data_IF_533794348386
#
_entry.id   IF_533794348386
#
_cell.length_a   1.000
_cell.length_b   1.000
_cell.length_c   1.000
_cell.angle_alpha   90.00
_cell.angle_beta   90.00
_cell.angle_gamma   90.00
#
_symmetry.space_group_name_H-M   'P 1'
#
loop_
_entity.id
_entity.type
_entity.pdbx_description
1 polymer ?
#
# COMPACT_ATOMS: atom_id res chain seq x y z
N UNK A 1 17.00 -19.98 -8.23
CA UNK A 1 17.45 -18.77 -7.37
C UNK A 1 17.01 -17.91 -6.95
N UNK A 2 16.22 -17.96 -5.71
CA UNK A 2 15.81 -16.88 -5.52
C UNK A 2 16.86 -15.63 -5.97
N UNK A 3 16.36 -14.38 -6.84
CA UNK A 3 17.54 -13.19 -6.61
C UNK A 3 17.19 -12.56 -5.69
N UNK A 4 18.62 -12.58 -4.65
CA UNK A 4 18.42 -11.86 -3.63
C UNK A 4 18.79 -10.59 -4.08
N UNK A 5 17.46 -9.67 -3.90
CA UNK A 5 17.18 -8.11 -4.19
C UNK A 5 17.49 -7.27 -3.16
N UNK A 6 18.81 -6.58 -2.84
CA UNK A 6 18.65 -5.73 -1.51
C UNK A 6 17.90 -4.78 -1.58
N UNK A 7 17.06 -4.80 -0.67
CA UNK A 7 16.28 -3.53 -0.34
C UNK A 7 16.51 -2.85 0.82
N UNK A 8 16.08 -1.21 0.16
CA UNK A 8 16.65 -0.13 1.61
C UNK A 8 15.33 -0.17 2.23
N UNK A 9 15.29 -0.57 3.50
CA UNK A 9 14.13 -0.33 4.76
C UNK A 9 14.34 1.00 5.64
N UNK A 10 13.23 1.60 4.91
CA UNK A 10 13.27 2.68 6.13
C UNK A 10 12.48 2.23 7.71
N UNK A 11 13.62 1.90 8.10
CA UNK A 11 12.86 1.50 9.55
C UNK A 11 12.23 2.89 10.18
N UNK A 12 12.06 3.99 9.88
CA UNK A 12 11.76 5.21 10.97
C UNK A 12 10.50 5.37 10.79
N UNK A 13 9.97 4.64 9.21
CA UNK A 13 8.61 5.13 8.52
C UNK A 13 7.86 3.89 9.82
N UNK A 14 6.89 4.83 10.40
CA UNK A 14 5.93 4.46 11.46
C UNK A 14 4.88 3.06 10.53
N UNK A 15 5.03 3.49 9.48
CA UNK A 15 3.97 2.60 8.42
C UNK A 15 4.61 0.68 8.74
N UNK A 16 6.08 1.24 8.66
CA UNK A 16 6.79 0.04 8.11
C UNK A 16 6.84 -0.72 9.61
N UNK A 17 7.07 0.00 10.20
CA UNK A 17 8.15 -0.82 11.79
C UNK A 17 7.58 -1.34 12.51
N UNK A 18 5.49 -1.36 12.84
CA UNK A 18 4.38 -2.20 13.29
C UNK A 18 4.71 -3.15 12.87
N UNK A 19 4.52 -3.40 11.49
CA UNK A 19 4.11 -4.73 10.29
C UNK A 19 5.27 -5.50 10.34
N UNK A 20 6.65 -4.78 10.76
CA UNK A 20 7.88 -5.67 10.04
C UNK A 20 7.86 -6.38 11.68
N UNK A 21 7.89 -5.88 12.65
CA UNK A 21 7.64 -6.32 14.16
C UNK A 21 7.02 -7.54 14.45
N UNK A 22 5.53 -7.82 13.89
CA UNK A 22 4.63 -8.64 13.29
C UNK A 22 5.27 -9.85 12.64
N UNK A 23 5.93 -9.92 11.71
CA UNK A 23 6.19 -10.23 10.66
C UNK A 23 7.97 -11.33 10.72
N UNK A 24 9.05 -10.70 11.90
CA UNK A 24 10.36 -11.12 11.61
C UNK A 24 9.99 -12.13 12.79
N UNK A 25 10.80 -12.88 12.91
CA UNK A 25 11.17 -13.94 13.72
C UNK A 25 11.59 -13.32 15.02
N UNK A 26 11.73 -14.23 16.25
CA UNK A 26 12.32 -13.38 17.24
C UNK A 26 13.55 -13.03 17.49
N UNK A 27 14.51 -13.60 16.85
CA UNK A 27 15.65 -13.56 16.44
C UNK A 27 16.24 -12.27 15.38
N UNK A 28 15.28 -12.16 14.37
CA UNK A 28 15.32 -11.11 13.35
C UNK A 28 14.85 -9.64 14.05
N UNK A 29 13.99 -9.65 15.03
CA UNK A 29 13.53 -8.92 15.42
C UNK A 29 14.67 -8.19 16.82
N UNK A 30 15.22 -9.24 17.51
CA UNK A 30 16.11 -8.65 18.25
C UNK A 30 17.06 -7.83 17.78
N UNK A 31 17.99 -8.62 16.50
CA UNK A 31 18.82 -8.14 15.73
C UNK A 31 18.14 -6.62 15.77
N UNK A 32 17.32 -6.65 14.51
CA UNK A 32 16.50 -4.86 14.20
C UNK A 32 16.97 -4.24 14.85
N UNK A 33 15.74 -4.39 16.26
CA UNK A 33 15.44 -3.46 17.25
C UNK A 33 16.74 -3.19 18.50
N UNK A 34 17.79 -3.65 17.96
CA UNK A 34 19.05 -3.58 18.95
C UNK A 34 19.78 -2.58 18.12
N UNK A 35 20.04 -1.10 18.67
CA UNK A 35 19.95 -0.86 20.45
C UNK A 35 19.13 0.20 20.89
N UNK A 36 17.70 -0.32 19.86
CA UNK A 36 16.58 0.46 20.18
C UNK A 36 15.69 0.19 21.71
N UNK A 37 16.01 0.85 22.62
CA UNK A 37 14.90 0.30 24.27
C UNK A 37 13.38 0.16 23.76
N UNK A 38 12.86 1.44 23.43
CA UNK A 38 11.76 1.28 23.24
C UNK A 38 11.09 2.27 21.63
N UNK A 39 9.98 1.76 21.39
CA UNK A 39 9.60 2.14 20.25
C UNK A 39 8.43 3.20 20.19
N UNK A 40 8.01 3.96 19.85
CA UNK A 40 6.71 4.93 20.04
C UNK A 40 6.50 5.05 18.73
N UNK A 41 5.00 4.85 18.01
CA UNK A 41 5.07 5.08 16.89
C UNK A 41 3.50 5.80 17.04
N UNK A 42 3.55 6.52 15.87
CA UNK A 42 1.65 7.51 15.97
C UNK A 42 1.81 7.52 14.66
N UNK A 43 0.62 6.77 13.95
CA UNK A 43 -0.10 6.54 12.15
C UNK A 43 -1.63 6.80 12.02
N UNK A 44 -1.87 8.03 11.73
CA UNK A 44 -3.14 8.34 12.32
C UNK A 44 -3.52 9.01 13.37
N UNK A 45 -4.73 8.24 14.08
CA UNK A 45 -4.77 8.20 15.19
C UNK A 45 -4.62 6.75 16.21
N UNK A 46 -4.04 6.13 15.42
CA UNK A 46 -3.34 5.02 15.93
C UNK A 46 -1.76 5.31 16.80
N UNK A 47 -1.54 5.24 17.91
CA UNK A 47 -0.29 5.51 19.13
C UNK A 47 -0.43 3.71 19.36
N UNK A 48 0.69 3.62 19.07
CA UNK A 48 1.57 2.41 19.58
C UNK A 48 3.26 2.43 20.19
N UNK A 49 3.36 1.93 21.14
CA UNK A 49 4.41 1.74 22.12
C UNK A 49 4.70 0.44 21.94
N UNK A 50 5.93 -0.04 21.92
CA UNK A 50 6.47 -1.44 22.26
C UNK A 50 7.89 -1.30 22.52
N UNK A 51 8.54 -1.81 24.14
CA UNK A 51 9.63 -2.14 24.73
C UNK A 51 10.13 -3.39 23.99
N UNK A 52 9.51 -4.12 23.27
CA UNK A 52 9.79 -5.48 22.72
C UNK A 52 10.40 -6.61 24.08
N UNK A 53 9.45 -6.26 25.24
CA UNK A 53 9.67 -7.16 26.50
C UNK A 53 9.36 -8.68 25.81
N UNK A 54 8.03 -9.09 25.24
CA UNK A 54 8.30 -10.51 24.50
C UNK A 54 9.59 -10.86 23.94
N UNK A 55 9.83 -10.19 23.63
CA UNK A 55 11.58 -11.04 22.61
C UNK A 55 12.87 -10.62 22.98
N UNK A 56 12.82 -9.85 24.23
CA UNK A 56 14.34 -9.82 24.95
C UNK A 56 14.09 -10.12 26.20
N UNK A 57 14.95 -11.61 26.28
CA UNK A 57 15.12 -11.96 27.69
C UNK A 57 15.33 -11.29 28.63
N UNK A 58 15.01 -11.83 29.96
CA UNK A 58 15.01 -10.89 31.18
C UNK A 58 16.32 -10.51 31.85
N UNK A 59 17.49 -11.22 31.17
CA UNK A 59 18.94 -11.67 31.62
C UNK A 59 19.57 -11.46 30.60
N UNK A 60 20.76 -10.40 30.70
CA UNK A 60 21.73 -10.31 29.25
C UNK A 60 22.05 -11.47 28.37
N UNK A 61 21.13 -12.50 28.06
CA UNK A 61 22.65 -12.90 26.51
C UNK A 61 23.58 -11.85 25.88
N UNK A 62 24.53 -12.16 26.59
CA UNK A 62 25.74 -11.97 25.62
C UNK A 62 25.58 -12.11 23.69
N UNK A 63 24.78 -11.61 23.25
CA UNK A 63 24.34 -11.99 21.88
C UNK A 63 26.00 -11.02 21.12
N UNK A 64 26.85 -11.62 21.66
CA UNK A 64 27.98 -11.61 20.53
C UNK A 64 27.66 -12.68 19.57
N UNK A 65 26.57 -12.75 19.32
CA UNK A 65 26.61 -13.73 17.89
C UNK A 65 26.76 -12.82 16.82
N UNK A 66 27.47 -13.60 15.90
CA UNK A 66 27.56 -12.80 14.59
C UNK A 66 26.38 -11.83 14.03
N UNK A 67 26.69 -10.51 14.23
CA UNK A 67 25.46 -9.77 13.38
C UNK A 67 26.16 -9.81 12.10
N UNK A 68 24.45 -10.79 11.91
CA UNK A 68 24.35 -10.57 10.05
C UNK A 68 24.71 -9.45 9.54
N UNK A 69 25.59 -9.53 8.60
CA UNK A 69 26.10 -8.25 7.68
C UNK A 69 24.17 -7.28 6.90
N UNK A 70 23.48 -8.34 6.82
CA UNK A 70 22.20 -8.21 6.65
C UNK A 70 20.96 -8.96 7.04
N UNK A 71 19.93 -8.28 7.09
CA UNK A 71 18.94 -8.86 7.43
C UNK A 71 17.98 -9.44 6.37
N UNK A 72 17.95 -10.71 6.17
CA UNK A 72 17.46 -11.56 5.43
C UNK A 72 15.84 -12.07 5.64
N UNK A 73 15.41 -11.75 4.67
CA UNK A 73 13.61 -11.94 5.35
C UNK A 73 13.09 -13.37 4.08
N UNK A 74 12.23 -14.41 4.33
CA UNK A 74 12.38 -15.20 3.58
C UNK A 74 10.92 -14.76 2.72
N UNK A 75 10.82 -15.68 1.71
CA UNK A 75 9.74 -15.33 0.86
C UNK A 75 8.46 -15.44 1.58
N UNK A 76 7.91 -16.24 2.33
CA UNK A 76 6.66 -15.77 3.33
C UNK A 76 6.76 -15.00 4.15
N UNK A 77 8.07 -14.18 4.56
CA UNK A 77 7.75 -13.19 5.61
C UNK A 77 7.74 -11.99 4.18
N UNK A 78 8.38 -11.84 2.65
CA UNK A 78 8.43 -10.59 2.20
C UNK A 78 6.55 -11.01 1.80
N UNK A 79 6.21 -12.07 1.66
CA UNK A 79 4.76 -11.83 0.75
C UNK A 79 4.02 -11.70 1.71
N UNK A 80 4.14 -11.91 3.33
CA UNK A 80 2.97 -11.31 4.18
C UNK A 80 3.09 -9.49 4.17
N UNK A 81 4.62 -9.24 4.19
CA UNK A 81 4.92 -7.73 3.99
C UNK A 81 3.84 -7.35 3.01
N UNK A 82 3.98 -7.61 1.85
CA UNK A 82 3.61 -6.86 0.56
C UNK A 82 1.61 -6.88 0.57
N UNK A 83 0.92 -8.52 1.43
CA UNK A 83 -0.26 -8.47 1.87
C UNK A 83 -0.69 -6.95 2.45
N UNK A 84 -0.24 -7.09 3.56
CA UNK A 84 -0.22 -6.18 4.75
C UNK A 84 0.19 -4.52 3.58
N UNK A 85 1.02 -4.24 2.77
CA UNK A 85 1.07 -3.05 2.24
C UNK A 85 -0.26 -3.15 1.40
N UNK A 86 -0.75 -3.91 0.90
CA UNK A 86 -1.69 -3.54 -0.33
C UNK A 86 -2.96 -3.69 0.34
N UNK A 87 -3.01 -3.94 1.61
CA UNK A 87 -4.19 -3.98 2.37
C UNK A 87 -4.31 -2.50 3.08
N UNK A 88 -3.26 -2.00 3.52
CA UNK A 88 -3.36 -0.75 3.95
C UNK A 88 -3.72 0.60 2.94
N UNK A 89 -3.15 -0.19 1.64
CA UNK A 89 -2.77 0.76 0.87
C UNK A 89 -4.60 0.92 0.28
N UNK A 90 -5.44 -0.34 -0.12
CA UNK A 90 -6.50 -0.39 -0.02
C UNK A 90 -7.72 0.51 1.06
N UNK A 91 -7.46 0.59 2.16
CA UNK A 91 -7.87 0.97 3.46
C UNK A 91 -7.65 2.78 2.83
N UNK A 92 -6.67 3.27 2.49
CA UNK A 92 -6.40 4.06 2.62
C UNK A 92 -7.28 4.46 1.18
N UNK A 93 -7.41 3.62 0.14
CA UNK A 93 -8.15 4.59 -0.99
C UNK A 93 -9.75 3.87 -0.97
N UNK A 94 -10.48 3.44 0.05
CA UNK A 94 -11.58 2.91 0.25
C UNK A 94 -11.76 4.65 1.00
N UNK A 95 -11.20 5.15 1.95
CA UNK A 95 -11.30 6.42 2.42
C UNK A 95 -11.34 7.32 1.15
N UNK A 96 -10.53 7.48 0.42
CA UNK A 96 -10.39 8.42 -0.75
C UNK A 96 -11.52 8.22 -1.47
N UNK A 97 -11.84 6.90 -1.78
CA UNK A 97 -13.46 6.98 -2.69
C UNK A 97 -14.44 7.60 -1.70
N UNK A 98 -14.47 7.48 -0.68
CA UNK A 98 -15.81 7.32 0.35
C UNK A 98 -15.86 9.34 0.64
N UNK A 99 -14.95 9.96 0.02
CA UNK A 99 -14.52 11.63 0.20
C UNK A 99 -15.09 12.10 -0.61
N UNK A 100 -14.63 11.38 -2.49
CA UNK A 100 -14.48 12.31 -3.35
C UNK A 100 -16.12 11.81 -3.39
N UNK A 101 -17.18 9.95 -3.65
CA UNK A 101 -17.91 9.76 -3.82
C UNK A 101 -19.21 10.66 -3.41
N UNK A 102 -19.07 11.10 -2.08
CA UNK A 102 -19.71 11.48 -1.71
C UNK A 102 -19.93 13.46 -2.49
N UNK A 103 -18.67 14.21 -2.77
CA UNK A 103 -18.29 15.27 -3.51
C UNK A 103 -19.57 15.23 -4.71
N UNK A 104 -19.32 14.06 -5.58
CA UNK A 104 -20.12 13.25 -6.62
C UNK A 104 -21.76 13.24 -6.56
N UNK A 105 -22.11 13.21 -4.92
CA UNK A 105 -23.71 13.02 -4.59
C UNK A 105 -23.99 12.04 -4.65
N UNK A 106 -22.95 10.78 -4.69
CA UNK A 106 -22.98 9.20 -4.56
C UNK A 106 -23.63 9.26 -3.00
N UNK A 107 -24.96 7.89 -2.90
CA UNK A 107 -26.05 7.93 -1.68
C UNK A 107 -25.15 7.54 -0.58
N UNK A 108 -25.43 7.50 0.44
CA UNK A 108 -24.62 7.15 1.47
C UNK A 108 -25.40 5.82 1.89
N UNK A 109 -26.24 4.88 1.76
CA UNK A 109 -26.76 3.80 2.32
C UNK A 109 -25.78 2.57 2.52
N UNK A 110 -24.95 2.70 1.69
CA UNK A 110 -24.35 1.43 1.49
C UNK A 110 -22.75 1.76 1.30
N UNK A 111 -21.75 2.96 1.95
CA UNK A 111 -20.52 3.49 1.62
C UNK A 111 -19.22 2.29 2.06
N UNK A 112 -18.96 2.05 3.10
CA UNK A 112 -18.18 1.52 4.03
C UNK A 112 -17.82 -0.06 3.20
N UNK A 113 -18.79 -0.24 3.26
CA UNK A 113 -17.96 -1.74 2.54
C UNK A 113 -18.04 -1.70 1.12
N UNK A 114 -18.85 -0.98 0.34
CA UNK A 114 -18.95 -0.91 -1.10
C UNK A 114 -17.64 0.11 -1.18
N UNK A 115 -17.07 1.04 -0.73
CA UNK A 115 -16.06 1.93 -0.42
C UNK A 115 -14.97 0.51 -0.98
N UNK A 116 -14.72 0.02 -0.13
CA UNK A 116 -13.95 -1.01 0.02
C UNK A 116 -13.63 -1.95 -1.17
N UNK A 117 -14.75 -2.79 -1.23
CA UNK A 117 -14.64 -3.28 -2.24
C UNK A 117 -14.66 -2.83 -3.96
N UNK A 118 -14.64 -1.21 -4.37
CA UNK A 118 -14.45 -0.49 -5.22
C UNK A 118 -13.25 -0.28 -5.15
N UNK A 119 -12.57 -0.45 -4.24
CA UNK A 119 -10.89 0.03 -4.04
C UNK A 119 -10.29 -1.27 -4.61
N UNK A 120 -10.83 -2.66 -4.36
CA UNK A 120 -9.62 -3.45 -4.56
C UNK A 120 -9.97 -3.58 -5.94
N UNK A 121 -10.97 -3.35 -6.68
CA UNK A 121 -11.84 -3.63 -8.03
C UNK A 121 -11.10 -2.79 -9.10
N UNK A 122 -10.71 -1.18 -8.59
CA UNK A 122 -10.06 -0.24 -9.40
C UNK A 122 -8.71 -0.22 -9.44
N UNK A 123 -7.91 -0.99 -8.29
CA UNK A 123 -6.79 -0.96 -7.59
C UNK A 123 -6.16 -2.35 -8.62
N UNK A 124 -6.97 -3.33 -8.63
CA UNK A 124 -6.38 -4.51 -9.47
C UNK A 124 -6.61 -4.23 -11.14
N UNK A 125 -7.57 -3.90 -11.46
CA UNK A 125 -7.86 -2.67 -12.77
C UNK A 125 -6.72 -2.26 -13.11
N UNK A 126 -6.42 -0.92 -12.34
CA UNK A 126 -4.54 -0.19 -12.34
C UNK A 126 -3.78 -1.47 -12.87
N UNK A 127 -3.92 -2.34 -11.75
CA UNK A 127 -2.75 -3.13 -11.72
C UNK A 127 -2.53 -4.23 -13.06
N UNK A 128 -3.79 -4.65 -13.69
CA UNK A 128 -4.05 -5.59 -14.62
C UNK A 128 -2.94 -4.72 -15.88
N UNK A 129 -3.18 -3.02 -16.14
CA UNK A 129 -2.55 -2.50 -16.85
C UNK A 129 -1.47 -1.71 -16.41
N UNK A 130 -1.01 -2.50 -16.01
CA UNK A 130 0.66 -1.65 -15.38
C UNK A 130 0.60 -0.35 -15.23
N UNK A 131 -0.17 -0.03 -14.15
CA UNK A 131 -0.59 0.90 -13.82
C UNK A 131 -0.48 1.19 -12.01
N UNK A 132 0.98 1.92 -11.81
CA UNK A 132 0.92 0.87 -9.99
C UNK A 132 1.43 2.47 -9.45
N UNK A 133 1.34 3.57 -9.64
CA UNK A 133 1.88 4.69 -9.04
C UNK A 133 0.49 5.21 -8.10
N UNK A 134 0.95 5.77 -6.72
CA UNK A 134 -0.69 6.38 -6.14
C UNK A 134 -1.31 7.47 -6.81
N UNK A 135 -0.45 7.65 -7.45
CA UNK A 135 -1.33 8.95 -8.06
C UNK A 135 -1.96 8.92 -9.42
N UNK A 136 -1.79 8.17 -9.83
CA UNK A 136 -2.43 7.78 -10.98
C UNK A 136 -3.36 6.69 -11.03
N UNK A 137 -3.02 5.95 -9.50
CA UNK A 137 -4.86 4.86 -9.29
C UNK A 137 -5.34 5.75 -8.86
N UNK A 138 -5.04 6.56 -7.87
CA UNK A 138 -6.16 7.89 -7.26
C UNK A 138 -6.90 8.76 -8.66
N UNK A 139 -5.93 8.93 -9.71
CA UNK A 139 -6.57 9.89 -10.46
C UNK A 139 -7.53 8.91 -11.24
N UNK A 140 -7.01 7.65 -11.74
CA UNK A 140 -8.07 6.66 -12.61
C UNK A 140 -9.54 6.81 -11.53
N UNK A 141 -8.95 6.59 -10.19
CA UNK A 141 -10.76 6.79 -9.52
C UNK A 141 -11.54 7.57 -9.23
N UNK A 142 -10.84 8.53 -9.41
CA UNK A 142 -11.72 9.91 -9.79
C UNK A 142 -12.33 9.55 -10.85
N UNK A 143 -11.75 9.84 -11.93
CA UNK A 143 -12.31 9.33 -13.03
C UNK A 143 -13.13 8.41 -13.35
N UNK A 144 -13.44 6.99 -12.84
CA UNK A 144 -14.07 6.48 -12.33
C UNK A 144 -15.83 6.95 -11.60
N UNK A 145 -14.97 7.26 -10.48
CA UNK A 145 -16.38 7.93 -9.97
C UNK A 145 -16.90 8.86 -10.55
N UNK A 146 -16.47 9.96 -11.18
CA UNK A 146 -16.76 11.32 -11.78
C UNK A 146 -17.60 10.65 -12.98
N UNK A 147 -17.43 9.36 -13.62
CA UNK A 147 -18.26 8.94 -14.57
C UNK A 147 -19.55 8.12 -14.00
N UNK A 148 -19.39 7.58 -12.57
CA UNK A 148 -20.02 6.97 -12.26
C UNK A 148 -20.46 5.58 -12.74
N UNK A 149 -18.91 5.15 -13.10
CA UNK A 149 -18.60 3.99 -13.29
C UNK A 149 -18.42 2.61 -12.35
N UNK A 150 -19.49 2.33 -11.70
CA UNK A 150 -19.51 1.25 -10.22
C UNK A 150 -18.49 0.05 -11.01
N UNK A 151 -19.30 -0.65 -12.30
CA UNK A 151 -18.92 -1.91 -12.88
C UNK A 151 -18.10 -1.30 -13.95
N UNK A 152 -16.99 -1.82 -13.73
CA UNK A 152 -15.58 -2.13 -14.51
C UNK A 152 -16.18 -2.70 -15.78
N UNK A 153 -17.03 -3.42 -16.31
CA UNK A 153 -17.37 -3.83 -17.47
C UNK A 153 -18.07 -3.18 -18.31
N UNK A 154 -18.33 -1.86 -17.80
CA UNK A 154 -19.20 -0.33 -18.73
C UNK A 154 -17.65 0.37 -18.70
N UNK A 155 -16.76 0.19 -18.44
CA UNK A 155 -15.88 0.88 -19.12
C UNK A 155 -15.85 1.45 -20.54
N UNK A 156 -15.78 2.55 -21.52
CA UNK A 156 -15.32 2.66 -22.28
C UNK A 156 -14.83 2.05 -23.29
N UNK A 157 -14.97 1.49 -24.57
CA UNK A 157 -13.70 0.68 -25.43
C UNK A 157 -12.47 1.36 -25.43
N UNK A 158 -13.11 2.73 -26.01
CA UNK A 158 -11.73 3.82 -26.13
C UNK A 158 -10.81 4.14 -25.10
N UNK A 159 -11.12 3.91 -23.89
CA UNK A 159 -10.40 4.11 -22.52
C UNK A 159 -9.56 2.74 -22.66
N UNK A 160 -10.30 2.04 -22.15
CA UNK A 160 -9.65 0.27 -22.88
C UNK A 160 -8.56 0.47 -23.55
N UNK A 161 -8.58 0.64 -24.70
CA UNK A 161 -7.53 1.03 -26.35
C UNK A 161 -6.60 1.94 -25.42
N UNK A 162 -6.70 3.00 -25.13
CA UNK A 162 -5.61 3.99 -24.18
C UNK A 162 -4.64 3.71 -23.33
N UNK A 163 -5.69 2.80 -21.99
CA UNK A 163 -4.72 2.39 -21.02
C UNK A 163 -3.96 1.78 -21.57
N UNK A 164 -4.74 0.55 -22.03
CA UNK A 164 -4.01 -0.79 -22.85
C UNK A 164 -2.61 -0.90 -23.52
N UNK A 165 -2.27 0.64 -24.26
CA UNK A 165 -1.30 1.32 -24.70
C UNK A 165 -0.07 1.10 -23.71
N UNK A 166 0.84 -0.39 -24.30
CA UNK A 166 2.19 -0.62 -23.24
C UNK A 166 3.52 0.73 -23.84
N UNK A 167 3.10 0.91 -25.16
CA UNK A 167 4.11 1.85 -25.96
C UNK A 167 4.63 3.20 -24.67
N UNK A 168 3.35 3.42 -23.94
CA UNK A 168 3.41 4.98 -23.37
C UNK A 168 3.59 4.06 -21.44
N UNK A 169 4.48 4.89 -20.19
CA UNK A 169 4.62 4.34 -19.08
C UNK A 169 2.80 4.57 -18.57
N UNK A 170 2.37 3.85 -17.70
CA UNK A 170 0.72 3.98 -16.97
C UNK A 170 0.45 5.22 -16.59
N UNK A 171 1.67 6.16 -16.22
CA UNK A 171 1.53 7.44 -15.66
C UNK A 171 0.75 8.44 -16.81
N UNK A 172 1.41 8.47 -17.36
CA UNK A 172 1.17 9.09 -19.49
C UNK A 172 -0.23 9.15 -19.53
N UNK A 173 -0.52 7.54 -19.73
CA UNK A 173 -1.95 7.26 -19.76
C UNK A 173 -3.14 7.32 -19.87
N UNK A 174 -2.99 7.60 -18.25
CA UNK A 174 -3.85 7.90 -17.04
C UNK A 174 -4.12 9.81 -17.17
N UNK A 175 -2.97 10.40 -17.47
CA UNK A 175 -2.79 11.81 -17.23
C UNK A 175 -3.46 11.92 -18.96
N UNK A 176 -3.41 11.35 -19.49
CA UNK A 176 -3.82 11.76 -20.94
C UNK A 176 -5.60 11.39 -20.82
N UNK A 177 -5.85 10.44 -20.18
CA UNK A 177 -7.10 10.09 -19.89
C UNK A 177 -7.89 11.26 -19.35
N UNK A 178 -7.04 11.57 -18.01
CA UNK A 178 -7.85 12.50 -17.48
C UNK A 178 -7.96 14.01 -17.82
N UNK A 179 -6.91 14.52 -18.76
CA UNK A 179 -7.04 16.04 -19.36
C UNK A 179 -8.38 15.59 -20.57
N UNK A 180 -8.62 14.15 -21.04
CA UNK A 180 -9.71 14.04 -22.19
C UNK A 180 -10.92 14.27 -21.08
N UNK A 181 -10.93 13.78 -20.67
CA UNK A 181 -12.22 13.24 -19.42
C UNK A 181 -12.38 14.43 -18.27
N UNK A 182 -11.71 15.12 -17.55
CA UNK A 182 -11.74 15.83 -16.83
C UNK A 182 -11.74 17.20 -17.14
N UNK A 183 -10.25 17.51 -17.97
CA UNK A 183 -9.97 18.68 -18.81
C UNK A 183 -9.37 19.49 -18.04
N UNK A 184 -9.02 18.62 -16.74
CA UNK A 184 -7.73 18.59 -15.81
C UNK A 184 -6.74 17.66 -15.36
N UNK A 185 -5.54 17.65 -14.78
CA UNK A 185 -4.78 16.51 -14.29
C UNK A 185 -4.57 17.15 -12.75
N UNK A 186 -5.79 16.16 -11.71
CA UNK A 186 -5.20 15.79 -10.55
C UNK A 186 -4.31 16.02 -9.91
N UNK A 187 -4.26 16.65 -8.95
CA UNK A 187 -2.88 17.18 -8.28
C UNK A 187 -2.51 15.99 -6.82
#
# INVERSE_FOLDING_TARGET
>A
PEQEKPVLMRFYDPRNISELAVVLTPRQLLFFINPVRQLSTRYGEEYREDNFSSVRPAETMNIRAERPSQLMLSYRQYSQLERKARDNYLDTLSVFIEENAEKEGWDDSSKAESSRILAEDYFSFCQSLNIADDRSVRTMTLILLKKNIIDLRYIPDDWYELLSNQSYPGHIRVHELAQQELGFIPQ
#
